data_IF_051768390956
#
_entry.id   IF_051768390956
#
_cell.length_a   1.000
_cell.length_b   1.000
_cell.length_c   1.000
_cell.angle_alpha   90.00
_cell.angle_beta   90.00
_cell.angle_gamma   90.00
#
_symmetry.space_group_name_H-M   'P 1'
#
loop_
_entity.id
_entity.type
_entity.pdbx_description
1 polymer ?
#
# COMPACT_ATOMS: atom_id res chain seq x y z
N UNK A 1 -4.11 56.42 -1.49
CA UNK A 1 -4.22 54.82 -0.86
C UNK A 1 -2.90 54.43 -2.44
N UNK A 2 -1.94 54.03 -2.24
CA UNK A 2 -0.99 53.67 -2.73
C UNK A 2 -1.02 52.25 -3.45
N UNK A 3 -1.34 51.43 -4.14
CA UNK A 3 -1.64 50.17 -4.98
C UNK A 3 -0.20 49.53 -4.64
N UNK A 4 0.56 48.58 -3.90
CA UNK A 4 1.84 48.30 -4.05
C UNK A 4 1.76 46.91 -5.08
N UNK A 5 2.52 47.92 -6.10
CA UNK A 5 3.18 47.27 -7.50
C UNK A 5 3.75 45.83 -7.23
N UNK A 6 3.32 44.54 -7.56
CA UNK A 6 3.64 43.50 -7.26
C UNK A 6 4.81 43.52 -7.94
N UNK A 7 5.52 42.66 -7.15
CA UNK A 7 7.31 42.17 -7.57
C UNK A 7 7.56 41.75 -8.61
N UNK A 8 7.85 42.02 -10.05
CA UNK A 8 7.48 40.74 -11.09
C UNK A 8 9.32 40.51 -11.33
N UNK A 9 9.28 39.23 -10.59
CA UNK A 9 10.31 38.55 -10.41
C UNK A 9 10.75 37.69 -12.14
N UNK A 10 11.76 37.94 -12.52
CA UNK A 10 11.86 37.45 -13.75
C UNK A 10 11.90 36.23 -14.00
N UNK A 11 11.36 35.70 -14.87
CA UNK A 11 11.16 33.93 -15.12
C UNK A 11 12.91 33.62 -15.53
N UNK A 12 13.31 32.50 -14.89
CA UNK A 12 15.04 32.04 -15.48
C UNK A 12 14.74 31.57 -16.98
N UNK A 13 15.41 31.81 -17.54
CA UNK A 13 15.62 31.44 -18.99
C UNK A 13 15.38 29.85 -18.87
N UNK A 14 14.81 29.42 -19.78
CA UNK A 14 14.46 27.94 -20.43
C UNK A 14 13.08 27.59 -18.92
N UNK A 15 12.40 28.31 -18.24
CA UNK A 15 11.77 28.03 -17.05
C UNK A 15 10.87 26.80 -17.60
N UNK A 16 10.00 27.09 -18.55
CA UNK A 16 9.28 25.97 -19.20
C UNK A 16 9.99 24.30 -19.53
N UNK A 17 11.26 23.99 -19.41
CA UNK A 17 12.22 23.16 -19.57
C UNK A 17 11.92 22.58 -18.47
N UNK A 18 13.03 23.24 -17.39
CA UNK A 18 12.68 22.12 -15.81
C UNK A 18 11.73 22.35 -15.03
N UNK A 19 10.52 22.84 -15.69
CA UNK A 19 9.56 23.15 -14.28
C UNK A 19 9.15 22.02 -13.72
N UNK A 20 8.99 20.37 -14.44
CA UNK A 20 8.89 19.19 -14.25
C UNK A 20 9.83 18.55 -13.36
N UNK A 21 11.28 18.94 -13.80
CA UNK A 21 12.67 18.16 -12.91
C UNK A 21 12.52 19.17 -11.60
N UNK A 22 12.31 20.71 -11.42
CA UNK A 22 12.46 21.66 -10.82
C UNK A 22 11.40 21.26 -9.36
N UNK A 23 10.26 20.47 -9.87
CA UNK A 23 8.81 20.31 -8.84
C UNK A 23 9.67 19.46 -8.32
N UNK A 24 10.01 18.30 -8.37
CA UNK A 24 10.71 17.10 -8.04
C UNK A 24 12.06 17.60 -6.96
N UNK A 25 12.90 18.19 -7.65
CA UNK A 25 13.63 18.51 -6.93
C UNK A 25 13.44 19.27 -5.74
N UNK A 26 12.15 20.68 -5.25
CA UNK A 26 11.57 21.19 -4.29
C UNK A 26 11.04 19.61 -3.59
N UNK A 27 9.79 18.73 -3.89
CA UNK A 27 9.66 18.21 -2.78
C UNK A 27 10.42 16.68 -2.34
N UNK A 28 11.45 16.93 -3.18
CA UNK A 28 12.68 16.22 -2.43
C UNK A 28 13.27 16.55 -1.26
N UNK A 29 13.38 18.03 -1.56
CA UNK A 29 14.05 18.95 -0.64
C UNK A 29 13.21 19.27 0.78
N UNK A 30 12.12 19.42 0.26
CA UNK A 30 11.45 19.41 1.57
C UNK A 30 10.77 18.34 2.24
N UNK A 31 11.11 16.87 1.62
CA UNK A 31 11.16 15.76 2.10
C UNK A 31 12.47 15.23 3.02
N UNK A 32 13.61 15.58 2.50
CA UNK A 32 14.18 15.85 3.33
C UNK A 32 14.34 16.52 4.55
N UNK A 33 13.94 17.74 4.36
CA UNK A 33 13.89 18.68 5.79
C UNK A 33 12.83 17.81 6.73
N UNK A 34 11.71 17.82 6.11
CA UNK A 34 10.74 17.16 7.19
C UNK A 34 11.35 15.72 7.86
N UNK A 35 12.44 15.00 6.98
CA UNK A 35 12.94 13.52 7.82
C UNK A 35 13.97 14.23 8.50
N UNK A 36 14.68 15.17 8.16
CA UNK A 36 15.99 15.84 9.42
C UNK A 36 15.07 16.25 10.35
N UNK A 37 14.07 17.46 10.70
CA UNK A 37 13.41 18.40 11.55
C UNK A 37 12.92 16.68 12.67
N UNK A 38 12.48 15.79 12.06
CA UNK A 38 11.72 14.85 13.06
C UNK A 38 12.72 13.97 13.69
N UNK A 39 13.85 13.66 12.90
CA UNK A 39 15.31 13.13 13.81
C UNK A 39 15.24 13.58 15.06
N UNK A 40 15.31 14.49 14.91
CA UNK A 40 15.51 15.54 16.36
C UNK A 40 14.56 15.93 17.00
N UNK A 41 13.31 15.78 16.60
CA UNK A 41 12.01 15.07 17.61
C UNK A 41 12.56 14.11 18.08
N UNK A 42 12.49 13.01 17.07
CA UNK A 42 12.29 11.47 17.68
C UNK A 42 13.42 11.48 19.21
N UNK A 43 14.50 11.92 19.47
CA UNK A 43 15.48 11.77 19.95
C UNK A 43 15.11 12.72 21.57
N UNK A 44 14.27 13.92 21.19
CA UNK A 44 13.99 14.55 22.32
C UNK A 44 13.60 13.95 23.49
N UNK A 45 13.67 14.03 24.60
CA UNK A 45 13.39 14.00 25.82
C UNK A 45 12.55 13.84 26.41
N UNK A 46 11.25 15.16 25.70
CA UNK A 46 9.84 14.68 26.26
C UNK A 46 9.31 13.66 25.16
N UNK A 47 8.67 13.13 25.65
CA UNK A 47 8.17 12.16 25.64
C UNK A 47 6.42 12.74 24.23
N UNK A 48 5.92 13.90 24.75
CA UNK A 48 4.88 14.41 23.83
C UNK A 48 5.56 15.09 22.59
N UNK A 49 6.74 15.79 22.26
CA UNK A 49 7.53 15.73 21.26
C UNK A 49 7.80 14.44 20.35
N UNK A 50 8.05 12.85 21.13
CA UNK A 50 8.06 12.37 20.41
C UNK A 50 6.65 11.67 19.71
N UNK A 51 5.74 11.45 20.64
CA UNK A 51 4.63 11.24 20.14
C UNK A 51 3.60 11.69 18.93
N UNK A 52 4.45 13.25 18.90
CA UNK A 52 3.80 14.11 17.80
C UNK A 52 4.31 14.33 16.59
N UNK A 53 5.94 14.08 16.85
CA UNK A 53 6.75 13.49 15.15
C UNK A 53 6.13 12.01 15.21
N UNK A 54 5.34 11.04 16.05
CA UNK A 54 5.38 9.99 15.15
C UNK A 54 3.78 9.93 14.32
N UNK A 55 3.25 10.79 15.21
CA UNK A 55 1.79 10.81 14.85
C UNK A 55 1.81 11.97 13.04
N UNK A 56 2.90 12.74 13.48
CA UNK A 56 2.58 13.37 11.78
C UNK A 56 3.44 12.54 10.87
N UNK A 57 4.55 11.94 10.88
CA UNK A 57 4.73 10.85 10.82
C UNK A 57 3.98 9.87 9.70
N UNK A 58 3.04 9.09 10.56
CA UNK A 58 1.95 8.63 10.13
C UNK A 58 1.14 9.29 9.21
N UNK A 59 0.60 10.53 9.60
CA UNK A 59 -0.69 11.76 8.79
C UNK A 59 0.00 11.52 7.52
N UNK A 60 2.03 11.79 7.26
CA UNK A 60 2.38 12.20 5.74
C UNK A 60 1.95 10.57 5.21
N UNK A 61 2.75 9.41 5.78
CA UNK A 61 2.38 8.08 5.14
C UNK A 61 1.00 8.33 4.94
N UNK A 62 -0.23 8.32 5.72
CA UNK A 62 -1.58 8.16 4.90
C UNK A 62 -1.71 9.03 3.85
N UNK A 63 -1.22 10.05 3.89
CA UNK A 63 -1.18 11.36 2.51
C UNK A 63 -0.96 10.45 1.72
N UNK A 64 0.32 10.19 1.57
CA UNK A 64 1.26 9.64 0.46
C UNK A 64 0.84 8.43 0.05
N UNK A 65 -0.10 7.17 0.84
CA UNK A 65 -0.71 5.85 0.42
C UNK A 65 -2.21 6.21 -0.45
N UNK A 66 -2.76 7.91 -0.05
CA UNK A 66 -3.85 8.10 -0.35
C UNK A 66 -3.63 8.84 -1.92
N UNK A 67 -2.51 9.35 -1.97
CA UNK A 67 -1.89 10.09 -3.49
C UNK A 67 -1.98 8.74 -4.57
N UNK A 68 -0.96 7.39 -4.16
CA UNK A 68 -0.62 6.87 -4.62
C UNK A 68 -1.81 5.69 -5.34
N UNK A 69 -2.79 5.72 -4.29
CA UNK A 69 -4.25 4.64 -4.48
C UNK A 69 -4.63 5.56 -5.71
N UNK A 70 -4.86 7.26 -5.91
CA UNK A 70 -5.52 8.04 -6.47
C UNK A 70 -5.09 7.45 -8.15
N UNK A 71 -4.07 7.90 -8.20
CA UNK A 71 -2.78 7.60 -9.25
C UNK A 71 -3.15 6.23 -9.96
N UNK A 72 -3.57 4.93 -9.23
CA UNK A 72 -3.68 3.50 -9.33
C UNK A 72 -5.21 3.63 -9.76
N UNK A 73 -6.06 4.06 -9.42
CA UNK A 73 -7.70 4.17 -9.38
C UNK A 73 -7.87 5.13 -11.05
N UNK A 74 -7.23 6.63 -10.75
CA UNK A 74 -6.96 6.68 -12.09
C UNK A 74 -6.96 6.32 -13.57
N UNK A 75 -6.04 5.42 -13.41
CA UNK A 75 -5.40 4.41 -13.91
C UNK A 75 -6.12 3.17 -14.76
N UNK A 76 -6.70 2.80 -13.50
CA UNK A 76 -8.25 1.83 -13.53
C UNK A 76 -9.53 2.00 -13.74
N UNK A 77 -10.11 3.62 -13.75
CA UNK A 77 -10.55 4.25 -14.37
C UNK A 77 -11.19 4.57 -15.87
N UNK A 78 -9.70 4.43 -16.41
CA UNK A 78 -9.34 4.76 -17.95
C UNK A 78 -9.67 3.17 -18.81
N UNK A 79 -9.78 2.28 -17.83
CA UNK A 79 -10.10 1.13 -18.48
C UNK A 79 -11.89 0.85 -18.47
N UNK A 80 -12.80 0.68 -19.56
CA UNK A 80 -14.16 0.34 -19.37
C UNK A 80 -14.43 -0.87 -18.34
N UNK A 81 -14.96 -0.36 -17.51
CA UNK A 81 -15.40 -1.69 -16.50
C UNK A 81 -15.47 -2.84 -16.86
N UNK A 82 -15.82 -3.13 -17.96
CA UNK A 82 -16.23 -4.83 -18.42
C UNK A 82 -14.92 -5.33 -19.21
N UNK A 83 -13.94 -4.47 -19.55
CA UNK A 83 -12.76 -4.94 -19.52
C UNK A 83 -11.83 -4.90 -18.48
N UNK A 84 -11.70 -4.56 -17.25
CA UNK A 84 -11.23 -4.09 -16.12
C UNK A 84 -10.71 -5.61 -15.56
N UNK A 85 -9.65 -6.22 -14.93
CA UNK A 85 -9.00 -7.44 -14.37
C UNK A 85 -10.56 -7.57 -13.32
N UNK A 86 -10.83 -9.07 -13.58
CA UNK A 86 -11.43 -9.12 -12.55
C UNK A 86 -10.89 -9.47 -10.99
N UNK A 87 -11.67 -9.08 -9.89
CA UNK A 87 -11.15 -9.40 -8.32
C UNK A 87 -10.87 -10.84 -8.49
N UNK A 88 -10.37 -12.07 -8.03
CA UNK A 88 -9.99 -13.35 -7.52
C UNK A 88 -11.10 -13.65 -6.45
N UNK A 89 -11.49 -14.76 -5.94
CA UNK A 89 -12.23 -15.24 -5.42
C UNK A 89 -11.81 -14.82 -3.91
N UNK A 90 -10.33 -14.46 -3.30
CA UNK A 90 -10.03 -14.05 -1.95
C UNK A 90 -9.93 -12.80 -1.88
N UNK A 91 -9.79 -11.79 -3.25
CA UNK A 91 -9.70 -10.60 -3.04
C UNK A 91 -11.30 -9.78 -2.63
N UNK A 92 -12.40 -10.37 -3.16
CA UNK A 92 -13.80 -10.51 -2.98
C UNK A 92 -14.05 -10.51 -1.17
N UNK A 93 -13.54 -11.50 -0.99
CA UNK A 93 -13.13 -11.61 0.63
C UNK A 93 -12.47 -10.66 1.29
N UNK A 94 -11.57 -10.24 0.99
CA UNK A 94 -10.61 -9.24 1.73
C UNK A 94 -11.50 -7.90 1.67
N UNK A 95 -12.55 -7.25 0.11
CA UNK A 95 -12.88 -6.62 0.10
C UNK A 95 -14.23 -6.65 0.95
N UNK A 96 -14.79 -7.32 1.23
CA UNK A 96 -15.95 -7.65 2.17
C UNK A 96 -15.69 -7.07 4.17
N UNK A 97 -14.14 -8.08 3.62
CA UNK A 97 -13.88 -7.81 5.37
C UNK A 97 -13.66 -6.15 5.51
N UNK A 98 -12.88 -5.66 4.75
CA UNK A 98 -12.80 -4.60 4.89
C UNK A 98 -12.93 -3.46 5.01
N UNK A 99 -14.92 -4.07 4.14
CA UNK A 99 -16.12 -3.43 4.12
C UNK A 99 -16.62 -3.49 5.60
N UNK A 100 -16.47 -4.58 6.33
CA UNK A 100 -16.93 -4.66 7.64
C UNK A 100 -15.87 -3.82 8.56
N UNK A 101 -14.84 -3.96 8.61
CA UNK A 101 -14.30 -3.38 9.38
C UNK A 101 -14.28 -1.78 9.46
N UNK A 102 -14.54 -0.85 8.00
CA UNK A 102 -14.95 0.10 7.88
C UNK A 102 -16.22 0.93 8.04
N UNK A 103 -17.06 -0.35 8.28
CA UNK A 103 -18.47 0.13 8.41
C UNK A 103 -19.13 0.31 6.93
N UNK A 104 -18.82 0.27 5.95
CA UNK A 104 -19.04 0.87 5.07
C UNK A 104 -20.38 0.58 4.34
N UNK A 105 -21.18 0.86 3.23
CA UNK A 105 -22.39 0.79 2.74
C UNK A 105 -21.88 0.22 1.57
N UNK A 106 -23.05 -0.51 0.96
CA UNK A 106 -22.74 -1.60 -0.32
C UNK A 106 -22.01 -0.10 -1.31
N UNK A 107 -22.70 0.45 -1.62
CA UNK A 107 -22.24 1.79 -2.30
C UNK A 107 -20.92 2.39 -2.19
N UNK A 108 -20.74 2.98 -0.93
CA UNK A 108 -19.45 3.24 -0.34
C UNK A 108 -18.51 2.10 -0.54
N UNK A 109 -18.02 0.76 -0.71
CA UNK A 109 -17.09 -0.41 -0.70
C UNK A 109 -17.52 -0.59 -2.68
N UNK A 110 -18.37 0.02 -3.07
CA UNK A 110 -18.43 -0.20 -4.41
C UNK A 110 -17.89 0.66 -5.17
N UNK A 111 -17.87 2.31 -4.40
CA UNK A 111 -17.10 3.22 -5.25
C UNK A 111 -15.61 3.31 -4.68
N UNK A 112 -15.12 3.17 -3.33
CA UNK A 112 -13.91 2.31 -3.03
C UNK A 112 -13.03 1.84 -4.06
N UNK A 113 -13.74 0.56 -4.63
CA UNK A 113 -13.18 -0.85 -5.21
C UNK A 113 -13.46 -0.71 -6.59
N UNK A 114 -13.96 0.06 -7.24
CA UNK A 114 -14.53 0.43 -8.42
C UNK A 114 -15.37 -0.51 -9.42
N UNK A 115 -16.26 -1.08 -8.57
CA UNK A 115 -17.27 -1.61 -8.73
C UNK A 115 -18.61 -1.50 -8.71
N UNK A 116 -20.01 -1.71 -8.91
CA UNK A 116 -21.22 -1.88 -8.56
C UNK A 116 -22.03 -2.17 -7.22
N UNK A 117 -22.64 -1.66 -6.84
CA UNK A 117 -23.16 -1.92 -5.67
C UNK A 117 -23.79 -3.35 -5.78
N UNK A 118 -24.55 -3.64 -6.53
CA UNK A 118 -25.34 -5.31 -6.64
C UNK A 118 -24.03 -6.05 -6.85
N UNK A 119 -23.10 -5.78 -7.56
CA UNK A 119 -21.94 -6.62 -7.71
C UNK A 119 -21.26 -7.06 -5.98
N UNK A 120 -21.56 -6.15 -4.85
CA UNK A 120 -21.15 -6.50 -3.28
C UNK A 120 -22.04 -6.83 -2.96
N UNK A 121 -23.44 -6.91 -3.08
CA UNK A 121 -24.26 -7.36 -2.73
C UNK A 121 -24.46 -8.59 -3.09
N UNK A 122 -24.42 -8.82 -4.30
CA UNK A 122 -24.01 -10.69 -4.42
C UNK A 122 -22.98 -11.71 -4.32
N UNK A 123 -22.08 -10.54 -3.65
CA UNK A 123 -20.68 -11.46 -3.48
C UNK A 123 -21.09 -11.59 -1.76
N UNK A 124 -21.79 -10.89 -1.00
CA UNK A 124 -21.89 -10.85 0.53
C UNK A 124 -23.63 -12.23 0.39
N UNK A 125 -24.08 -12.23 -0.36
CA UNK A 125 -25.63 -13.35 -0.68
C UNK A 125 -24.58 -14.53 -0.48
N UNK A 126 -23.57 -14.80 -1.10
CA UNK A 126 -22.80 -15.81 -1.70
C UNK A 126 -21.92 -16.50 -1.09
N UNK A 127 -21.10 -15.77 -0.01
CA UNK A 127 -20.37 -15.49 1.27
C UNK A 127 -19.94 -17.22 1.54
N UNK A 128 -21.49 -17.87 1.86
CA UNK A 128 -21.33 -19.65 2.42
C UNK A 128 -21.21 -20.30 1.37
N UNK A 129 -21.23 -19.87 0.13
CA UNK A 129 -21.38 -21.04 -1.27
C UNK A 129 -19.57 -21.83 -0.99
N UNK A 130 -20.26 -23.20 -0.96
CA UNK A 130 -18.80 -24.28 -0.83
C UNK A 130 -18.18 -24.59 -2.21
N UNK A 131 -17.30 -25.01 -2.47
CA UNK A 131 -16.62 -25.72 -3.04
C UNK A 131 -15.52 -24.98 -3.86
N UNK A 132 -15.08 -25.83 -4.94
CA UNK A 132 -13.71 -25.36 -5.76
C UNK A 132 -14.19 -23.91 -6.72
N UNK A 133 -15.77 -24.24 -7.14
CA UNK A 133 -16.12 -22.70 -7.86
C UNK A 133 -16.81 -21.75 -7.22
N UNK A 134 -16.67 -21.66 -5.76
CA UNK A 134 -17.27 -20.53 -4.43
C UNK A 134 -16.87 -19.37 -5.48
N UNK A 135 -17.94 -18.20 -4.95
CA UNK A 135 -17.68 -16.53 -5.52
C UNK A 135 -16.47 -15.84 -5.22
N UNK A 136 -16.69 -16.55 -3.45
CA UNK A 136 -15.73 -15.51 -2.48
C UNK A 136 -15.11 -16.90 -1.84
N UNK A 137 -13.72 -16.63 -1.54
CA UNK A 137 -13.03 -17.63 -0.68
C UNK A 137 -12.02 -17.00 0.24
N UNK A 138 -11.91 -17.95 1.58
CA UNK A 138 -10.41 -17.44 2.16
C UNK A 138 -9.26 -17.40 1.44
N UNK A 139 -8.55 -16.78 1.61
CA UNK A 139 -6.84 -16.47 1.27
C UNK A 139 -6.12 -17.99 1.12
N UNK A 140 -6.31 -18.74 2.16
CA UNK A 140 -5.72 -19.85 2.98
C UNK A 140 -6.93 -20.57 2.90
N UNK A 141 -6.92 -22.12 2.54
CA UNK A 141 -8.67 -23.06 2.57
C UNK A 141 -8.49 -23.48 3.83
N UNK A 142 -9.46 -23.06 4.48
CA UNK A 142 -9.28 -23.47 5.89
C UNK A 142 -10.47 -24.77 6.00
N UNK A 143 -10.05 -25.93 6.22
CA UNK A 143 -10.66 -27.30 6.60
C UNK A 143 -10.77 -27.48 7.93
N UNK A 144 -9.68 -27.30 8.80
CA UNK A 144 -9.90 -27.53 9.98
C UNK A 144 -9.65 -26.27 11.13
N UNK A 145 -11.22 -26.18 12.05
CA UNK A 145 -11.37 -25.55 12.86
C UNK A 145 -10.50 -24.11 13.62
N UNK A 146 -9.13 -25.06 14.11
CA UNK A 146 -8.21 -24.59 14.66
C UNK A 146 -7.10 -23.38 13.70
N UNK A 147 -7.27 -23.63 12.39
CA UNK A 147 -6.38 -22.87 11.31
C UNK A 147 -7.66 -21.58 10.91
N UNK A 148 -9.20 -21.62 11.08
CA UNK A 148 -10.01 -21.06 10.86
C UNK A 148 -9.53 -20.05 12.01
N UNK A 149 -9.67 -20.44 13.77
CA UNK A 149 -9.21 -19.44 14.51
C UNK A 149 -7.88 -18.64 14.24
N UNK A 150 -6.81 -19.04 13.67
CA UNK A 150 -5.57 -18.81 13.30
C UNK A 150 -5.58 -17.35 12.49
N UNK A 151 -6.01 -17.99 11.48
CA UNK A 151 -6.56 -17.05 10.35
C UNK A 151 -7.09 -15.77 10.84
N UNK A 152 -8.30 -15.93 11.46
CA UNK A 152 -9.34 -14.84 11.74
C UNK A 152 -8.22 -14.04 13.29
N UNK A 153 -7.70 -15.06 13.86
CA UNK A 153 -7.04 -13.65 14.70
C UNK A 153 -5.64 -12.59 13.93
N UNK A 154 -5.17 -13.37 12.96
CA UNK A 154 -4.22 -12.95 12.34
C UNK A 154 -4.68 -11.72 11.53
N UNK A 155 -6.20 -11.70 10.60
CA UNK A 155 -6.79 -10.82 9.90
C UNK A 155 -7.08 -9.85 10.97
N UNK A 156 -8.09 -9.95 11.92
CA UNK A 156 -8.60 -9.09 12.99
C UNK A 156 -7.01 -7.75 13.59
N UNK A 157 -5.70 -8.41 13.35
CA UNK A 157 -4.12 -7.64 14.01
C UNK A 157 -4.20 -6.75 12.42
N UNK A 158 -4.51 -7.55 11.28
CA UNK A 158 -4.15 -6.94 9.89
C UNK A 158 -5.38 -5.57 9.94
N UNK A 159 -6.29 -5.80 10.01
CA UNK A 159 -7.64 -4.46 9.86
C UNK A 159 -7.40 -3.91 11.39
N UNK A 160 -6.93 -4.44 12.51
CA UNK A 160 -7.49 -3.50 13.47
C UNK A 160 -6.19 -3.60 14.31
N UNK A 161 -5.43 -2.80 13.99
CA UNK A 161 -3.94 -3.29 14.17
C UNK A 161 -3.12 -2.71 15.97
N UNK A 162 -4.53 -1.36 16.45
CA UNK A 162 -4.46 -1.35 17.68
C UNK A 162 -4.86 -2.19 18.54
N UNK A 163 -5.70 -3.31 18.71
CA UNK A 163 -6.02 -4.38 18.96
C UNK A 163 -4.69 -5.29 19.80
N UNK A 164 -4.63 -5.33 21.14
CA UNK A 164 -3.94 -6.32 21.52
C UNK A 164 -4.64 -7.44 21.77
N UNK A 165 -3.63 -8.54 22.02
CA UNK A 165 -4.32 -9.82 22.61
C UNK A 165 -5.59 -10.33 23.53
N UNK A 166 -5.93 -9.54 24.46
CA UNK A 166 -6.59 -9.42 25.01
C UNK A 166 -8.05 -9.00 24.80
N UNK A 167 -7.79 -7.89 23.94
CA UNK A 167 -9.12 -7.06 23.21
C UNK A 167 -9.83 -7.85 22.15
N UNK A 168 -8.74 -8.97 21.41
CA UNK A 168 -8.67 -10.07 20.08
C UNK A 168 -9.54 -10.71 20.68
N UNK A 169 -9.52 -11.98 21.67
CA UNK A 169 -10.02 -12.79 22.87
C UNK A 169 -11.38 -12.58 23.16
N UNK A 170 -11.52 -11.10 23.72
CA UNK A 170 -12.91 -10.89 24.09
C UNK A 170 -13.96 -10.53 22.99
N UNK A 171 -13.25 -9.70 22.12
CA UNK A 171 -14.03 -9.53 20.87
C UNK A 171 -14.91 -11.20 20.11
N UNK A 172 -13.71 -12.16 20.13
CA UNK A 172 -14.15 -13.34 19.48
C UNK A 172 -15.24 -13.88 20.78
N UNK A 173 -14.70 -13.82 21.83
CA UNK A 173 -15.67 -14.41 22.75
C UNK A 173 -16.83 -13.81 22.55
N UNK A 174 -17.17 -12.16 21.99
CA UNK A 174 -18.51 -11.91 21.89
C UNK A 174 -19.00 -12.32 20.51
N UNK A 175 -18.33 -12.87 19.45
CA UNK A 175 -18.56 -13.43 18.16
C UNK A 175 -18.65 -14.81 18.42
N UNK A 176 -19.10 -15.76 19.69
CA UNK A 176 -18.97 -17.13 19.68
C UNK A 176 -17.83 -17.71 19.66
N UNK A 177 -16.79 -17.10 19.46
CA UNK A 177 -15.82 -18.10 19.57
C UNK A 177 -14.49 -18.00 20.87
N UNK A 178 -14.38 -18.57 21.72
CA UNK A 178 -14.11 -18.66 22.94
C UNK A 178 -12.41 -18.89 22.98
N UNK A 179 -11.68 -17.94 23.06
CA UNK A 179 -10.41 -18.06 23.02
C UNK A 179 -9.50 -17.29 24.25
N UNK A 180 -8.55 -18.45 25.18
CA UNK A 180 -7.71 -17.49 25.60
C UNK A 180 -6.68 -16.45 25.23
N UNK A 181 -6.64 -15.33 26.24
CA UNK A 181 -5.76 -14.53 25.90
C UNK A 181 -4.36 -14.64 25.36
N UNK A 182 -3.86 -15.94 25.95
CA UNK A 182 -2.41 -16.50 26.11
C UNK A 182 -2.67 -17.47 24.57
N UNK A 183 -3.46 -18.12 23.85
CA UNK A 183 -3.61 -18.90 22.79
C UNK A 183 -3.34 -18.00 21.83
N UNK A 184 -4.44 -16.39 21.86
CA UNK A 184 -4.21 -15.40 20.65
C UNK A 184 -2.63 -14.58 21.08
N UNK A 185 -2.41 -14.64 21.77
CA UNK A 185 -0.32 -14.35 21.98
C UNK A 185 0.54 -15.49 21.59
N UNK A 186 0.30 -16.88 21.74
CA UNK A 186 1.11 -17.73 21.18
C UNK A 186 0.31 -17.77 19.60
N UNK A 187 -0.55 -17.56 18.52
CA UNK A 187 -1.14 -17.49 17.66
C UNK A 187 -0.11 -15.71 16.79
N UNK A 188 -0.25 -14.86 17.51
CA UNK A 188 0.20 -13.68 16.84
C UNK A 188 1.88 -13.96 16.56
N UNK A 189 2.03 -14.66 17.64
CA UNK A 189 3.86 -15.48 17.47
C UNK A 189 4.22 -16.26 16.21
N UNK A 190 3.56 -16.99 16.57
CA UNK A 190 4.15 -17.96 15.52
C UNK A 190 3.77 -17.53 13.97
N UNK A 191 5.13 -17.56 13.08
CA UNK A 191 5.26 -17.24 11.94
C UNK A 191 4.27 -17.69 10.95
N UNK A 192 4.38 -16.80 10.15
CA UNK A 192 3.02 -17.30 8.86
C UNK A 192 3.24 -18.98 8.37
N UNK A 193 2.39 -19.43 8.61
CA UNK A 193 2.51 -20.54 7.47
C UNK A 193 3.06 -20.43 6.05
N UNK A 194 4.05 -20.81 5.50
CA UNK A 194 4.15 -20.71 4.29
C UNK A 194 2.96 -20.47 3.32
N UNK A 195 2.90 -19.94 2.72
CA UNK A 195 1.67 -19.52 1.45
C UNK A 195 2.05 -21.09 0.73
N UNK A 196 1.00 -21.72 0.36
CA UNK A 196 0.78 -22.32 -0.45
C UNK A 196 1.74 -21.98 -1.57
N UNK A 197 2.36 -23.02 -2.19
CA UNK A 197 2.91 -22.43 -3.60
C UNK A 197 1.89 -22.14 -5.02
N UNK A 198 1.50 -20.57 -5.21
CA UNK A 198 0.98 -20.48 -6.88
C UNK A 198 1.59 -21.86 -7.36
N UNK A 199 1.07 -22.45 -8.22
CA UNK A 199 1.38 -23.24 -9.08
C UNK A 199 2.72 -22.52 -9.94
N UNK A 200 3.81 -23.04 -10.12
CA UNK A 200 4.76 -22.37 -10.70
C UNK A 200 4.36 -21.82 -12.39
N UNK A 201 5.08 -20.40 -12.01
CA UNK A 201 5.07 -19.87 -13.26
C UNK A 201 5.71 -19.96 -14.25
N UNK A 202 5.38 -20.15 -15.47
CA UNK A 202 6.01 -21.02 -16.87
C UNK A 202 7.80 -20.36 -17.15
N UNK A 203 8.43 -21.36 -17.33
CA UNK A 203 10.06 -20.94 -17.39
C UNK A 203 9.66 -19.92 -18.37
N UNK A 204 11.44 -18.52 -18.24
CA UNK A 204 11.29 -17.43 -18.79
C UNK A 204 11.06 -17.17 -20.15
N UNK A 205 9.49 -16.07 -20.46
CA UNK A 205 9.52 -16.23 -22.23
C UNK A 205 10.78 -14.89 -22.24
N UNK A 206 11.56 -15.40 -23.25
CA UNK A 206 12.18 -14.21 -24.35
C UNK A 206 11.42 -13.35 -25.02
N UNK A 207 11.52 -11.74 -24.36
CA UNK A 207 10.75 -11.15 -25.03
C UNK A 207 11.50 -10.51 -26.63
N UNK A 208 10.68 -10.60 -27.79
CA UNK A 208 10.96 -10.37 -29.02
C UNK A 208 10.03 -9.22 -29.26
N UNK A 209 10.59 -8.18 -29.58
CA UNK A 209 9.93 -7.08 -30.47
C UNK A 209 9.13 -7.28 -31.40
N UNK A 210 7.98 -7.30 -31.63
CA UNK A 210 7.77 -7.51 -32.92
C UNK A 210 6.49 -6.13 -34.00
N UNK A 211 6.85 -4.87 -32.93
CA UNK A 211 6.21 -3.87 -33.50
C UNK A 211 6.73 -2.30 -32.66
N UNK A 212 6.45 -1.40 -32.99
CA UNK A 212 7.06 -0.28 -32.73
C UNK A 212 6.43 0.03 -31.20
N UNK A 213 7.28 0.11 -30.29
CA UNK A 213 6.60 0.60 -28.69
C UNK A 213 6.34 -0.90 -27.79
N UNK A 214 6.37 -1.48 -28.64
CA UNK A 214 6.29 -3.35 -28.17
C UNK A 214 7.36 -3.63 -27.20
N UNK A 215 8.59 -3.21 -26.76
CA UNK A 215 9.46 -3.23 -26.04
C UNK A 215 10.11 -2.06 -25.55
N UNK A 216 10.29 -1.55 -24.35
CA UNK A 216 11.47 -0.97 -23.78
C UNK A 216 12.35 -1.33 -23.08
N UNK A 217 13.82 -0.81 -23.89
CA UNK A 217 15.16 -1.22 -23.36
C UNK A 217 15.16 0.24 -22.57
N UNK A 218 16.05 -0.14 -21.24
CA UNK A 218 16.78 0.98 -20.57
C UNK A 218 18.37 0.83 -20.51
N UNK A 219 18.96 1.72 -21.17
CA UNK A 219 20.54 1.85 -20.54
C UNK A 219 21.19 2.59 -20.09
N UNK A 220 22.36 1.80 -19.26
CA UNK A 220 22.71 2.64 -18.13
C UNK A 220 24.18 2.93 -18.80
N UNK A 221 24.18 4.33 -19.07
CA UNK A 221 25.09 5.18 -19.01
C UNK A 221 25.87 5.46 -17.93
N UNK A 222 27.47 5.29 -17.61
CA UNK A 222 28.11 5.76 -16.76
C UNK A 222 29.27 6.59 -17.14
N UNK A 223 29.42 8.06 -16.44
CA UNK A 223 30.19 8.60 -16.38
C UNK A 223 31.87 9.27 -15.79
N UNK A 224 32.86 8.75 -16.51
CA UNK A 224 33.92 9.07 -15.26
C UNK A 224 34.21 10.59 -14.99
N UNK A 225 34.35 10.53 -13.57
CA UNK A 225 34.59 11.90 -12.87
C UNK A 225 36.14 12.11 -13.10
N UNK A 226 36.78 13.02 -13.31
CA UNK A 226 38.54 13.36 -13.84
C UNK A 226 39.35 12.94 -12.82
N UNK A 227 39.31 12.10 -11.40
CA UNK A 227 39.79 11.20 -10.31
C UNK A 227 39.61 9.71 -10.21
N UNK A 228 39.35 9.28 -11.83
CA UNK A 228 39.60 7.83 -11.85
C UNK A 228 38.63 6.83 -11.12
N UNK A 229 36.75 7.43 -10.70
CA UNK A 229 35.81 6.83 -9.88
C UNK A 229 35.15 6.67 -10.80
N UNK A 230 33.95 5.54 -11.26
CA UNK A 230 33.22 5.59 -12.05
C UNK A 230 31.82 5.28 -10.91
N UNK A 231 30.65 5.97 -11.31
CA UNK A 231 29.39 6.16 -10.74
C UNK A 231 28.18 6.11 -11.52
N UNK A 232 27.22 5.17 -11.33
CA UNK A 232 25.85 5.48 -11.88
C UNK A 232 24.89 6.56 -11.55
N UNK A 233 24.29 7.04 -12.45
CA UNK A 233 23.52 8.14 -12.31
C UNK A 233 22.06 7.70 -11.19
N UNK A 234 21.78 8.83 -10.82
CA UNK A 234 20.74 8.75 -9.71
C UNK A 234 19.42 8.89 -10.76
N UNK A 235 18.21 7.89 -10.39
CA UNK A 235 18.04 7.51 -8.63
C UNK A 235 18.33 6.42 -8.17
N UNK A 236 18.91 5.73 -8.80
CA UNK A 236 19.09 3.95 -8.82
C UNK A 236 20.45 3.85 -8.27
N UNK A 237 21.34 4.46 -7.32
CA UNK A 237 22.33 3.90 -6.41
C UNK A 237 22.16 4.89 -5.02
N UNK A 238 22.46 4.56 -3.88
CA UNK A 238 22.94 5.20 -2.60
C UNK A 238 24.02 5.68 -2.28
N UNK A 239 24.56 6.51 -2.26
CA UNK A 239 26.06 7.41 -1.83
C UNK A 239 26.70 5.90 -0.96
N UNK A 240 27.92 5.46 -1.62
CA UNK A 240 29.07 4.44 -0.73
C UNK A 240 28.99 5.40 0.39
N UNK A 241 28.96 5.15 1.92
CA UNK A 241 29.40 5.58 2.63
C UNK A 241 30.53 4.14 3.60
N UNK A 242 31.58 5.04 3.49
CA UNK A 242 32.79 4.07 3.87
C UNK A 242 33.72 4.48 5.13
N UNK A 243 34.92 4.50 6.14
CA UNK A 243 33.49 3.83 7.39
C UNK A 243 33.70 5.31 8.48
#
# INVERSE_FOLDING_TARGET
>A
MSVKKALRIPLPKSWSQHVLSAMLHVISLAQFATVYTRSWAIDSMNGRVRLKAEKDRQGQEIALLREEIRVKDARMAQINPHRRPHFPPAERMAILELRAARGWSLEQAANTFLLTAPTVASWRKRVDEQGPHALVKLREPVNKFPDFVRYVVGRLKTLCPSMGKVKIAQTLCRAGLHLGATTVGRILKESPQPTPQEPSVAMGRVVTAKEPNHVWHVDLTTVPTGSGLWTSWLPFALPQSWP
#
